data_IF_821773237441
#
_entry.id   IF_821773237441
#
_cell.length_a   1.000
_cell.length_b   1.000
_cell.length_c   1.000
_cell.angle_alpha   90.00
_cell.angle_beta   90.00
_cell.angle_gamma   90.00
#
_symmetry.space_group_name_H-M   'P 1'
#
loop_
_entity.id
_entity.type
_entity.pdbx_description
1 polymer ?
#
# COMPACT_ATOMS: atom_id res chain seq x y z
N UNK A 1 18.46 -26.65 15.83
CA UNK A 1 19.85 -26.30 15.07
C UNK A 1 20.10 -26.66 13.72
N UNK A 2 21.25 -26.88 12.93
CA UNK A 2 21.89 -27.69 11.70
C UNK A 2 21.79 -29.14 11.94
N UNK A 3 22.52 -29.42 13.13
CA UNK A 3 22.54 -30.99 13.71
C UNK A 3 21.26 -31.72 13.61
N UNK A 4 19.90 -31.07 13.90
CA UNK A 4 18.51 -31.15 13.75
C UNK A 4 17.82 -31.59 12.32
N UNK A 5 19.01 -31.53 11.60
CA UNK A 5 18.40 -31.07 9.84
C UNK A 5 19.00 -32.93 9.15
N UNK A 6 18.64 -32.78 7.97
CA UNK A 6 19.55 -34.06 7.12
C UNK A 6 20.56 -33.33 6.93
N UNK A 7 21.30 -32.27 7.09
CA UNK A 7 22.52 -31.27 6.53
C UNK A 7 23.19 -31.73 8.00
N UNK A 8 23.04 -31.95 9.15
CA UNK A 8 23.72 -32.19 10.24
C UNK A 8 23.92 -33.54 10.16
N UNK A 9 23.25 -34.60 9.71
CA UNK A 9 23.65 -36.06 9.48
C UNK A 9 24.91 -36.65 8.98
N UNK A 10 26.08 -37.04 9.66
CA UNK A 10 27.45 -37.42 8.27
C UNK A 10 26.94 -38.21 7.23
N UNK A 11 25.63 -38.89 7.31
CA UNK A 11 26.20 -39.95 6.26
C UNK A 11 24.91 -38.84 5.02
N UNK A 12 24.35 -38.04 5.05
CA UNK A 12 23.94 -36.80 4.39
C UNK A 12 25.47 -36.69 3.56
N UNK A 13 26.43 -36.59 3.69
CA UNK A 13 27.52 -35.79 3.58
C UNK A 13 28.14 -36.90 2.37
N UNK A 14 28.52 -38.37 3.06
CA UNK A 14 28.96 -39.13 2.34
C UNK A 14 28.29 -39.60 1.00
N UNK A 15 26.59 -39.39 1.37
CA UNK A 15 25.74 -39.80 -0.20
C UNK A 15 25.93 -38.73 -0.94
N UNK A 16 25.82 -37.47 -0.57
CA UNK A 16 26.57 -36.38 -1.78
C UNK A 16 27.53 -36.32 -2.30
N UNK A 17 28.63 -36.75 -1.77
CA UNK A 17 29.85 -37.47 -2.11
C UNK A 17 29.57 -38.37 -3.14
N UNK A 18 28.80 -39.27 -2.88
CA UNK A 18 28.56 -40.44 -4.04
C UNK A 18 27.97 -39.83 -5.11
N UNK A 19 26.74 -39.22 -4.77
CA UNK A 19 26.31 -38.66 -6.29
C UNK A 19 27.08 -37.79 -7.12
N UNK A 20 28.01 -36.80 -6.38
CA UNK A 20 28.99 -36.43 -7.18
C UNK A 20 30.23 -36.99 -8.00
N UNK A 21 30.71 -38.07 -7.49
CA UNK A 21 31.67 -39.18 -7.94
C UNK A 21 30.49 -40.24 -8.71
N UNK A 22 29.57 -40.44 -8.61
CA UNK A 22 28.56 -40.78 -9.88
C UNK A 22 28.63 -39.63 -10.87
N UNK A 23 28.20 -38.38 -10.85
CA UNK A 23 28.23 -37.65 -11.84
C UNK A 23 29.26 -37.21 -12.18
N UNK A 24 30.54 -37.50 -12.18
CA UNK A 24 31.71 -37.18 -12.98
C UNK A 24 32.04 -38.15 -13.48
N UNK A 25 31.92 -39.57 -13.16
CA UNK A 25 31.69 -40.77 -14.21
C UNK A 25 30.60 -41.08 -15.03
N UNK A 26 29.73 -40.35 -14.97
CA UNK A 26 28.60 -40.82 -16.05
C UNK A 26 27.93 -39.46 -16.33
N UNK A 27 28.75 -38.43 -17.15
CA UNK A 27 28.51 -37.02 -17.31
C UNK A 27 27.45 -37.05 -18.59
N UNK A 28 26.70 -37.93 -19.16
CA UNK A 28 25.98 -37.93 -19.77
C UNK A 28 24.46 -38.41 -19.01
N UNK A 29 24.41 -39.14 -17.57
CA UNK A 29 23.37 -39.28 -16.74
C UNK A 29 23.60 -39.05 -15.76
N UNK A 30 24.09 -37.37 -15.52
CA UNK A 30 24.22 -36.53 -14.13
C UNK A 30 22.43 -36.70 -13.89
N UNK A 31 22.57 -36.93 -12.11
CA UNK A 31 21.53 -37.17 -11.11
C UNK A 31 21.58 -35.69 -10.42
N UNK A 32 20.24 -35.16 -9.81
CA UNK A 32 20.43 -33.84 -9.41
C UNK A 32 20.02 -34.22 -8.04
N UNK A 33 20.64 -33.65 -6.99
CA UNK A 33 20.48 -34.33 -5.52
C UNK A 33 19.12 -33.69 -4.95
N UNK A 34 18.49 -31.98 -5.78
CA UNK A 34 17.12 -32.13 -5.03
C UNK A 34 16.22 -32.61 -5.19
N UNK A 35 15.80 -33.41 -5.84
CA UNK A 35 14.56 -34.61 -5.82
C UNK A 35 14.54 -35.18 -5.00
N UNK A 36 15.95 -35.48 -4.49
CA UNK A 36 15.81 -36.56 -3.57
C UNK A 36 15.35 -36.52 -1.80
N UNK A 37 16.08 -34.66 -1.92
CA UNK A 37 15.18 -34.18 -0.61
C UNK A 37 13.96 -33.69 -0.52
N UNK A 38 13.14 -34.00 -1.79
CA UNK A 38 11.66 -33.48 -1.79
C UNK A 38 10.62 -34.15 -0.78
N UNK A 39 11.03 -35.20 -0.88
CA UNK A 39 10.22 -35.93 0.40
C UNK A 39 10.32 -36.10 1.47
N UNK A 40 11.42 -35.01 1.90
CA UNK A 40 11.65 -34.65 3.11
C UNK A 40 11.48 -33.64 3.49
N UNK A 41 11.74 -32.63 2.80
CA UNK A 41 10.99 -31.17 2.76
C UNK A 41 10.51 -30.33 1.40
N UNK A 42 9.87 -29.58 1.36
CA UNK A 42 8.69 -29.21 0.80
C UNK A 42 9.71 -27.53 -0.05
N UNK A 43 9.37 -26.38 -1.16
CA UNK A 43 10.67 -26.14 -1.27
C UNK A 43 11.16 -24.77 -0.47
N UNK A 44 10.07 -24.20 0.59
CA UNK A 44 10.14 -23.80 1.65
C UNK A 44 10.94 -23.84 2.56
N UNK A 45 10.74 -25.23 3.07
CA UNK A 45 11.26 -26.03 4.29
C UNK A 45 12.86 -26.24 3.64
N UNK A 46 13.33 -26.74 2.46
CA UNK A 46 14.33 -27.18 1.87
C UNK A 46 15.05 -26.03 1.76
N UNK A 47 14.81 -24.23 1.37
CA UNK A 47 15.23 -23.05 1.65
C UNK A 47 15.59 -22.47 2.46
N UNK A 48 15.16 -22.93 3.67
CA UNK A 48 15.16 -22.26 5.23
C UNK A 48 16.51 -23.38 5.33
N UNK A 49 15.95 -24.86 5.08
CA UNK A 49 17.47 -25.03 6.07
C UNK A 49 18.63 -25.42 5.00
N UNK A 50 18.71 -24.68 3.40
CA UNK A 50 19.91 -24.41 3.17
C UNK A 50 20.31 -23.15 3.32
N UNK A 51 19.38 -22.53 3.32
CA UNK A 51 20.51 -20.87 4.12
C UNK A 51 20.79 -21.50 5.76
N UNK A 52 20.32 -22.23 6.59
CA UNK A 52 20.47 -22.26 7.85
C UNK A 52 22.01 -22.82 7.26
N UNK A 53 22.66 -24.17 6.51
CA UNK A 53 23.44 -24.87 6.30
C UNK A 53 24.66 -24.33 5.60
N UNK A 54 24.63 -23.05 4.61
CA UNK A 54 25.07 -22.03 4.12
C UNK A 54 26.41 -21.16 5.05
N UNK A 55 25.49 -21.00 6.54
CA UNK A 55 26.03 -20.46 7.76
C UNK A 55 26.99 -21.69 8.44
N UNK A 56 26.93 -22.58 8.54
CA UNK A 56 27.82 -22.99 9.20
C UNK A 56 29.76 -23.95 7.67
N UNK A 57 30.44 -23.91 8.25
CA UNK A 57 31.48 -23.59 7.25
C UNK A 57 31.89 -24.69 7.00
N UNK A 58 31.40 -26.26 7.68
CA UNK A 58 31.68 -27.13 7.09
C UNK A 58 30.41 -27.66 6.24
N UNK A 59 29.05 -27.09 6.02
CA UNK A 59 28.34 -27.34 5.22
C UNK A 59 27.88 -26.08 4.10
N UNK A 60 28.67 -25.25 3.95
CA UNK A 60 28.57 -24.21 3.32
C UNK A 60 28.75 -24.05 1.57
N UNK A 61 29.52 -25.12 1.48
CA UNK A 61 29.95 -25.54 -0.12
C UNK A 61 28.82 -26.62 -0.60
N UNK A 62 28.86 -27.78 0.09
CA UNK A 62 27.24 -28.05 -0.23
C UNK A 62 26.24 -27.70 -0.38
N UNK A 63 25.70 -26.57 0.56
CA UNK A 63 24.56 -25.84 0.17
C UNK A 63 24.61 -24.74 -0.16
N UNK A 64 25.46 -24.60 -0.87
CA UNK A 64 25.35 -23.26 -2.00
C UNK A 64 25.46 -24.29 -3.33
N UNK A 65 25.99 -25.65 -3.67
CA UNK A 65 25.28 -26.07 -5.10
C UNK A 65 23.99 -26.70 -4.94
N UNK A 66 23.61 -27.19 -3.99
CA UNK A 66 22.11 -27.41 -3.48
C UNK A 66 21.35 -26.36 -3.77
N UNK A 67 21.46 -25.27 -3.40
CA UNK A 67 20.65 -23.94 -3.55
C UNK A 67 20.18 -23.35 -5.10
N UNK A 68 21.82 -23.37 -5.94
CA UNK A 68 21.87 -23.70 -7.52
C UNK A 68 21.30 -24.92 -8.17
N UNK A 69 21.08 -25.55 -8.10
CA UNK A 69 20.38 -27.13 -8.50
C UNK A 69 18.86 -27.12 -8.05
N UNK A 70 18.81 -26.16 -7.04
CA UNK A 70 17.18 -25.71 -6.54
C UNK A 70 16.53 -24.97 -7.51
N UNK A 71 17.62 -23.55 -8.09
CA UNK A 71 17.03 -22.82 -8.75
C UNK A 71 16.97 -23.11 -10.03
N UNK A 72 18.02 -23.95 -10.33
CA UNK A 72 17.75 -24.45 -11.91
C UNK A 72 16.36 -25.42 -12.22
N UNK A 73 16.10 -26.07 -10.87
CA UNK A 73 15.43 -27.23 -11.45
C UNK A 73 13.57 -26.26 -11.42
N UNK A 74 13.57 -25.50 -10.34
CA UNK A 74 12.91 -24.04 -10.58
C UNK A 74 12.39 -23.31 -12.26
N UNK A 75 13.49 -23.00 -12.72
CA UNK A 75 13.71 -22.46 -13.64
C UNK A 75 13.11 -23.43 -14.92
N UNK A 76 13.32 -24.81 -14.84
CA UNK A 76 13.07 -25.54 -15.85
C UNK A 76 11.73 -26.34 -15.46
N UNK A 77 11.01 -26.71 -14.21
CA UNK A 77 9.64 -26.78 -13.77
C UNK A 77 8.84 -25.29 -14.04
N UNK A 78 9.02 -24.43 -14.65
CA UNK A 78 7.99 -23.37 -14.79
C UNK A 78 8.00 -22.23 -13.98
N UNK A 79 8.42 -22.51 -12.30
CA UNK A 79 7.99 -21.80 -11.40
C UNK A 79 7.66 -20.36 -11.56
N UNK A 80 6.94 -19.76 -11.43
CA UNK A 80 6.52 -18.33 -11.74
C UNK A 80 7.37 -17.59 -10.84
N UNK A 81 8.20 -16.47 -11.20
CA UNK A 81 8.67 -15.37 -10.34
C UNK A 81 8.48 -15.18 -8.65
N UNK A 82 6.83 -15.09 -8.69
CA UNK A 82 6.35 -14.82 -7.36
C UNK A 82 6.18 -16.12 -6.80
N UNK A 83 6.44 -17.34 -7.46
CA UNK A 83 6.55 -18.51 -6.00
C UNK A 83 7.63 -18.58 -5.55
N UNK A 84 9.10 -18.35 -6.25
CA UNK A 84 10.19 -18.23 -5.96
C UNK A 84 10.67 -17.44 -5.17
N UNK A 85 9.91 -16.18 -5.50
CA UNK A 85 10.19 -14.95 -4.50
C UNK A 85 10.22 -15.11 -3.05
N UNK A 86 8.59 -15.93 -2.86
CA UNK A 86 8.90 -16.53 -1.22
C UNK A 86 9.30 -17.27 -1.06
N UNK A 87 10.62 -18.22 -2.02
CA UNK A 87 11.53 -19.41 -1.20
C UNK A 87 13.01 -18.13 -1.12
N UNK A 88 13.24 -16.88 -2.08
CA UNK A 88 14.63 -16.41 -1.83
C UNK A 88 14.20 -15.82 -0.41
N UNK A 89 12.86 -15.03 -0.15
CA UNK A 89 12.67 -14.19 0.63
C UNK A 89 12.23 -14.77 1.74
N UNK A 90 12.35 -16.53 2.36
CA UNK A 90 12.26 -16.84 3.83
C UNK A 90 12.66 -16.10 4.74
N UNK A 91 11.78 -15.51 5.66
CA UNK A 91 12.07 -14.69 7.08
C UNK A 91 13.15 -13.29 6.78
N UNK A 92 12.65 -13.09 5.46
CA UNK A 92 13.15 -11.48 5.21
C UNK A 92 12.22 -10.62 5.35
N UNK A 93 13.09 -9.63 6.23
CA UNK A 93 11.55 -7.90 6.82
C UNK A 93 11.90 -7.23 5.07
N UNK A 94 10.65 -6.25 5.21
CA UNK A 94 10.37 -5.97 4.17
C UNK A 94 11.38 -4.16 4.07
N UNK A 95 11.58 -4.14 5.59
CA UNK A 95 12.31 -2.71 4.89
C UNK A 95 14.05 -2.86 4.90
N UNK A 96 14.73 -4.37 5.21
CA UNK A 96 16.04 -4.89 4.27
C UNK A 96 15.85 -5.33 3.10
N UNK A 97 15.31 -5.61 2.07
CA UNK A 97 14.53 -6.16 0.99
C UNK A 97 15.40 -5.72 -0.39
N UNK A 98 15.96 -4.25 -0.24
CA UNK A 98 16.87 -3.75 -1.57
C UNK A 98 18.15 -3.94 -0.81
N UNK A 99 18.93 -4.20 0.12
CA UNK A 99 19.56 -4.55 0.38
C UNK A 99 19.87 -5.69 0.40
N UNK A 100 19.15 -6.87 0.32
CA UNK A 100 19.02 -8.32 0.74
C UNK A 100 19.55 -9.12 -0.74
N UNK A 101 21.14 -9.95 -0.67
CA UNK A 101 21.75 -9.95 -1.34
C UNK A 101 20.34 -11.32 -2.35
N UNK A 102 19.89 -11.61 -1.58
CA UNK A 102 18.93 -13.33 -1.95
C UNK A 102 17.64 -12.32 -3.40
N UNK A 103 17.41 -10.97 -2.44
CA UNK A 103 16.48 -9.78 -3.19
C UNK A 103 17.51 -9.85 -4.71
N UNK A 104 18.16 -9.72 -4.85
CA UNK A 104 19.11 -9.63 -5.93
C UNK A 104 19.25 -10.81 -6.99
N UNK A 105 19.37 -11.70 -6.12
CA UNK A 105 19.69 -13.10 -7.05
C UNK A 105 18.02 -13.64 -7.21
N UNK A 106 17.47 -13.20 -7.07
CA UNK A 106 15.76 -13.18 -7.55
C UNK A 106 15.63 -12.60 -8.35
N UNK A 107 15.71 -11.59 -8.21
CA UNK A 107 15.80 -10.17 -9.67
C UNK A 107 16.06 -11.14 -11.00
N UNK A 108 17.82 -11.57 -10.67
CA UNK A 108 18.12 -12.38 -11.89
C UNK A 108 17.21 -13.38 -12.37
N UNK A 109 16.63 -14.23 -11.54
CA UNK A 109 15.74 -15.59 -11.72
C UNK A 109 14.83 -15.04 -12.36
N UNK A 110 14.07 -13.86 -12.51
CA UNK A 110 12.84 -13.26 -12.50
C UNK A 110 12.96 -12.95 -13.81
N UNK A 111 14.37 -12.05 -14.16
CA UNK A 111 14.50 -11.29 -15.99
C UNK A 111 14.63 -12.80 -16.52
N UNK A 112 15.52 -13.79 -16.49
CA UNK A 112 15.44 -14.93 -17.46
C UNK A 112 14.58 -16.27 -17.35
N UNK A 113 13.53 -16.23 -16.50
CA UNK A 113 12.44 -16.81 -16.62
C UNK A 113 11.42 -15.57 -17.10
N UNK A 114 11.21 -14.46 -17.43
CA UNK A 114 10.49 -13.74 -18.58
C UNK A 114 10.92 -13.66 -20.16
N UNK A 115 12.62 -13.56 -19.92
CA UNK A 115 13.21 -13.93 -21.54
C UNK A 115 12.95 -15.41 -22.09
N UNK A 116 12.90 -16.22 -21.45
CA UNK A 116 12.71 -17.57 -21.99
C UNK A 116 11.39 -18.11 -22.10
N UNK A 117 10.28 -17.02 -21.59
CA UNK A 117 9.04 -18.05 -21.71
C UNK A 117 8.29 -16.75 -22.66
N UNK A 118 8.93 -15.82 -23.32
CA UNK A 118 8.81 -14.89 -24.18
C UNK A 118 7.46 -14.06 -23.93
N UNK A 119 7.66 -13.93 -22.14
CA UNK A 119 6.49 -13.15 -21.69
C UNK A 119 7.18 -11.55 -21.51
N UNK A 120 5.74 -10.55 -22.06
CA UNK A 120 6.11 -9.98 -21.67
C UNK A 120 6.78 -9.07 -20.40
N UNK A 121 8.02 -8.45 -20.20
CA UNK A 121 8.59 -8.23 -18.90
C UNK A 121 7.52 -7.76 -18.09
N UNK A 122 7.06 -9.25 -16.72
CA UNK A 122 5.64 -9.08 -16.15
C UNK A 122 6.86 -8.15 -15.37
N UNK A 123 6.12 -7.03 -14.38
CA UNK A 123 6.04 -6.26 -13.03
C UNK A 123 7.18 -7.68 -12.66
N UNK A 124 7.62 -7.08 -11.27
CA UNK A 124 7.86 -7.67 -10.49
C UNK A 124 7.33 -7.02 -9.18
N UNK A 125 7.04 -6.48 -8.85
CA UNK A 125 6.28 -5.65 -7.89
C UNK A 125 4.81 -6.42 -7.49
N UNK A 126 3.87 -7.17 -8.47
CA UNK A 126 2.82 -7.86 -7.80
C UNK A 126 3.75 -9.05 -6.91
N UNK A 127 4.81 -9.76 -6.91
CA UNK A 127 5.34 -10.20 -6.01
C UNK A 127 5.82 -10.39 -5.09
N UNK A 128 5.99 -8.98 -5.02
CA UNK A 128 6.80 -8.25 -3.64
C UNK A 128 5.64 -8.26 -2.74
N UNK A 129 4.40 -7.32 -3.45
CA UNK A 129 3.14 -7.41 -2.96
C UNK A 129 2.39 -8.61 -2.16
N UNK A 130 2.55 -9.42 -2.87
CA UNK A 130 1.62 -10.46 -2.43
C UNK A 130 1.96 -10.85 -1.41
N UNK A 131 3.96 -10.63 -0.46
CA UNK A 131 4.27 -11.08 0.20
C UNK A 131 4.43 -10.09 1.46
N UNK A 132 4.07 -8.86 1.01
CA UNK A 132 4.43 -7.83 2.12
C UNK A 132 2.92 -7.27 2.21
N UNK A 133 2.60 -6.98 1.21
CA UNK A 133 1.40 -5.41 0.91
C UNK A 133 1.35 -4.70 0.28
N UNK A 134 0.90 -4.24 0.21
CA UNK A 134 0.98 -3.02 -1.10
C UNK A 134 1.24 -1.78 -0.67
N UNK A 135 0.35 -1.81 0.72
CA UNK A 135 1.02 -0.16 1.58
C UNK A 135 2.68 -0.23 2.29
N UNK A 136 2.71 -1.66 2.60
CA UNK A 136 4.67 -1.82 3.18
C UNK A 136 5.16 -1.69 2.07
N UNK A 137 4.91 -2.29 1.38
CA UNK A 137 6.13 -1.91 -0.61
C UNK A 137 5.94 -0.53 -0.86
N UNK A 138 4.96 0.19 -0.69
CA UNK A 138 5.10 1.67 -1.22
C UNK A 138 5.66 2.23 0.14
N UNK A 139 5.67 2.37 0.70
CA UNK A 139 6.34 3.01 2.32
C UNK A 139 8.00 2.56 1.89
N UNK A 140 7.88 1.52 1.86
CA UNK A 140 9.67 0.72 2.04
C UNK A 140 10.12 1.48 0.47
N UNK A 141 9.62 1.51 -0.96
CA UNK A 141 10.12 2.14 -1.82
C UNK A 141 10.47 3.92 -1.75
N UNK A 142 9.29 4.40 -0.96
CA UNK A 142 9.49 5.62 -0.73
C UNK A 142 11.03 6.06 0.12
N UNK A 143 11.26 5.16 1.12
CA UNK A 143 11.93 5.25 2.23
C UNK A 143 13.73 5.25 1.33
N UNK A 144 13.48 4.02 0.36
CA UNK A 144 14.91 3.69 -0.81
C UNK A 144 14.98 4.05 -1.69
N UNK A 145 14.33 5.51 -2.61
CA UNK A 145 14.42 6.46 -2.81
C UNK A 145 14.99 7.48 -2.69
N UNK A 146 15.39 7.30 -0.83
CA UNK A 146 16.04 8.77 -0.51
C UNK A 146 17.58 8.19 -0.27
N UNK A 147 18.38 6.92 -0.90
CA UNK A 147 19.71 6.59 -0.51
C UNK A 147 19.96 5.96 -2.04
N UNK A 148 20.83 6.75 -2.78
CA UNK A 148 21.29 6.80 -3.79
C UNK A 148 21.98 5.47 -4.33
N UNK A 149 22.22 4.30 -3.69
CA UNK A 149 22.77 3.07 -4.46
C UNK A 149 20.99 2.02 -4.36
N UNK A 150 20.06 2.35 -4.18
CA UNK A 150 18.68 1.80 -4.40
C UNK A 150 17.82 2.33 -5.00
N UNK A 151 17.75 3.94 -5.17
CA UNK A 151 16.85 4.76 -5.93
C UNK A 151 16.45 4.51 -7.24
N UNK A 152 17.24 4.02 -8.07
CA UNK A 152 17.13 3.90 -9.20
C UNK A 152 16.13 2.53 -9.44
N UNK A 153 16.39 1.21 -8.52
CA UNK A 153 15.85 0.36 -8.74
C UNK A 153 14.09 0.63 -7.88
N UNK A 154 14.44 1.64 -7.16
CA UNK A 154 13.07 1.74 -5.71
C UNK A 154 12.04 2.82 -7.02
N UNK A 155 12.74 3.60 -7.68
CA UNK A 155 11.77 4.58 -8.52
C UNK A 155 11.17 3.25 -9.56
N UNK A 156 11.81 2.62 -9.91
CA UNK A 156 11.19 1.75 -10.91
C UNK A 156 10.20 0.92 -10.70
N UNK A 157 10.73 -0.20 -9.80
CA UNK A 157 9.38 -0.90 -8.41
C UNK A 157 8.28 0.07 -8.42
N UNK A 158 8.50 1.61 -7.70
CA UNK A 158 7.20 2.33 -7.39
C UNK A 158 6.65 2.42 -8.77
N UNK A 159 7.11 2.61 -9.73
CA UNK A 159 6.75 3.77 -11.18
C UNK A 159 5.42 1.72 -11.01
N UNK A 160 6.12 0.85 -11.12
CA UNK A 160 5.47 0.16 -11.32
C UNK A 160 4.35 -0.33 -11.10
N UNK A 161 4.57 -0.29 -9.30
CA UNK A 161 3.41 -0.73 -8.91
C UNK A 161 2.05 0.49 -8.73
N UNK A 162 2.50 1.75 -9.12
CA UNK A 162 1.65 2.99 -9.30
C UNK A 162 0.47 2.52 -10.55
N UNK A 163 1.35 2.42 -11.94
CA UNK A 163 0.75 1.56 -12.74
C UNK A 163 -0.32 0.59 -12.71
N UNK A 164 0.01 -0.20 -11.96
CA UNK A 164 -0.27 -1.72 -11.83
C UNK A 164 -1.71 -1.09 -10.92
N UNK A 165 -2.20 -0.75 -9.91
CA UNK A 165 -2.84 0.17 -8.87
C UNK A 165 -3.83 0.84 -9.41
N UNK A 166 -3.37 1.59 -10.28
CA UNK A 166 -4.03 2.78 -10.71
C UNK A 166 -4.54 1.93 -12.34
N UNK A 167 -4.04 1.27 -12.95
CA UNK A 167 -4.90 -0.16 -13.50
C UNK A 167 -6.03 -1.15 -13.41
N UNK A 168 -5.51 -1.13 -12.24
CA UNK A 168 -6.71 -2.21 -11.31
C UNK A 168 -8.05 -1.88 -10.89
N UNK A 169 -9.04 -2.40 -11.09
CA UNK A 169 -10.43 -1.83 -10.51
C UNK A 169 -10.68 -1.78 -9.03
N UNK A 170 -9.70 -1.93 -8.13
CA UNK A 170 -9.58 -1.90 -6.74
C UNK A 170 -9.82 -0.60 -6.03
N UNK A 171 -10.41 -0.82 -5.42
CA UNK A 171 -11.38 0.27 -3.92
C UNK A 171 -10.36 1.87 -4.35
N UNK A 172 -10.86 3.16 -4.96
CA UNK A 172 -10.27 4.08 -4.84
C UNK A 172 -9.75 3.97 -2.54
N UNK A 173 -10.06 3.87 -2.04
CA UNK A 173 -10.11 3.66 -0.66
C UNK A 173 -8.84 2.75 -0.45
N UNK A 174 -8.95 1.89 -0.98
CA UNK A 174 -7.48 1.12 -1.08
C UNK A 174 -6.26 1.81 -1.66
N UNK A 175 -6.52 2.20 -2.72
CA UNK A 175 -5.84 2.95 -3.05
C UNK A 175 -4.85 4.05 -2.34
N UNK A 176 -6.10 4.78 -1.90
CA UNK A 176 -5.75 6.04 -1.09
C UNK A 176 -4.86 5.44 -0.01
N UNK A 177 -4.98 4.30 0.45
CA UNK A 177 -4.22 4.30 1.82
C UNK A 177 -2.75 3.66 1.50
N UNK A 178 -2.77 2.80 0.19
CA UNK A 178 -1.40 2.55 -0.42
C UNK A 178 -0.74 3.91 -0.65
N UNK A 179 -1.11 4.96 -1.11
CA UNK A 179 -0.22 5.79 -1.31
C UNK A 179 -0.14 6.81 0.22
N UNK A 180 -0.15 6.01 1.11
CA UNK A 180 0.16 6.86 2.20
C UNK A 180 -0.61 8.10 2.75
N UNK A 181 -1.64 8.40 2.14
CA UNK A 181 -2.83 9.59 1.75
C UNK A 181 -3.31 9.71 3.09
N UNK A 182 -3.63 8.54 3.87
CA UNK A 182 -4.32 8.52 5.55
C UNK A 182 -3.54 9.25 6.16
N UNK A 183 -1.78 9.40 6.36
CA UNK A 183 -0.81 9.48 7.42
C UNK A 183 -0.27 11.03 6.39
N UNK A 184 -0.44 11.95 5.28
CA UNK A 184 0.30 12.99 4.76
C UNK A 184 -0.01 14.19 5.34
N UNK A 185 -1.13 13.98 6.25
CA UNK A 185 -1.18 15.42 7.30
C UNK A 185 -2.00 16.38 6.50
N UNK A 186 -2.22 17.33 6.59
CA UNK A 186 -2.93 18.59 6.30
C UNK A 186 -2.94 19.16 5.04
N UNK A 187 -1.72 18.71 3.98
CA UNK A 187 -1.63 19.03 3.04
C UNK A 187 -1.35 17.75 1.94
N UNK A 188 -2.24 16.82 2.43
CA UNK A 188 -2.84 15.55 1.00
C UNK A 188 -3.55 16.12 0.37
N UNK A 189 -4.47 17.04 0.13
CA UNK A 189 -4.53 17.74 -1.22
C UNK A 189 -3.23 18.36 -2.22
N UNK A 190 -2.54 18.73 -1.99
CA UNK A 190 -1.12 19.18 -2.63
C UNK A 190 -0.14 17.87 -2.88
N UNK A 191 -0.68 16.79 -2.41
CA UNK A 191 0.38 15.70 -2.79
C UNK A 191 0.56 15.41 -4.15
N UNK A 192 1.75 15.16 -4.40
CA UNK A 192 2.33 15.00 -6.07
C UNK A 192 1.38 13.88 -6.54
N UNK A 193 1.18 12.73 -5.69
CA UNK A 193 0.28 11.61 -6.41
C UNK A 193 -0.85 12.09 -6.14
N UNK A 194 -1.94 12.61 -5.40
CA UNK A 194 -3.45 13.19 -5.57
C UNK A 194 -4.30 13.30 -6.69
N UNK A 195 -3.23 14.31 -7.39
CA UNK A 195 -4.18 14.68 -8.74
C UNK A 195 -4.62 13.53 -9.38
N UNK A 196 -3.31 12.41 -9.67
CA UNK A 196 -3.42 10.97 -10.45
C UNK A 196 -4.39 9.96 -9.40
N UNK A 197 -4.10 9.83 -8.44
CA UNK A 197 -4.83 9.52 -7.69
C UNK A 197 -6.81 9.79 -7.64
N UNK A 198 -6.95 11.35 -7.40
CA UNK A 198 -8.33 11.44 -7.62
C UNK A 198 -8.76 11.60 -9.37
N UNK A 199 -8.08 11.47 -10.04
CA UNK A 199 -8.95 11.30 -11.66
C UNK A 199 -8.71 10.09 -11.67
N UNK A 200 -8.04 8.58 -11.09
CA UNK A 200 -8.53 7.30 -10.66
C UNK A 200 -9.61 7.06 -9.98
N UNK A 201 -9.78 7.72 -8.88
CA UNK A 201 -11.29 7.54 -8.32
C UNK A 201 -12.53 8.12 -9.26
N UNK A 202 -12.33 9.35 -9.89
CA UNK A 202 -13.53 9.84 -10.96
C UNK A 202 -13.87 8.41 -11.76
N UNK A 203 -12.52 7.65 -12.64
CA UNK A 203 -12.44 7.04 -13.57
C UNK A 203 -13.13 5.39 -12.23
N UNK A 204 -12.82 5.60 -11.37
CA UNK A 204 -13.39 4.17 -11.19
C UNK A 204 -14.95 4.16 -11.03
N UNK A 205 -15.39 5.69 -10.25
CA UNK A 205 -16.46 5.87 -9.70
C UNK A 205 -17.65 5.98 -11.08
N UNK A 206 -16.94 6.59 -12.33
CA UNK A 206 -18.03 6.07 -13.76
C UNK A 206 -17.82 4.50 -14.08
N UNK A 207 -16.78 4.06 -14.07
CA UNK A 207 -16.84 2.50 -14.19
C UNK A 207 -17.84 1.71 -13.66
N UNK A 208 -18.07 1.95 -12.53
CA UNK A 208 -18.89 1.46 -11.17
C UNK A 208 -19.89 1.97 -10.67
N UNK A 209 -21.11 2.42 -11.13
CA UNK A 209 -22.12 3.65 -10.81
C UNK A 209 -22.19 3.01 -9.42
N UNK A 210 -22.52 1.51 -8.88
CA UNK A 210 -23.24 1.41 -8.01
C UNK A 210 -22.31 1.17 -6.71
N UNK A 211 -20.81 1.16 -6.68
CA UNK A 211 -19.90 0.89 -5.96
C UNK A 211 -19.04 2.61 -5.78
N UNK A 212 -19.85 3.85 -6.57
CA UNK A 212 -19.37 5.18 -6.17
C UNK A 212 -18.32 5.06 -4.93
N UNK A 213 -17.76 6.04 -4.81
CA UNK A 213 -16.72 6.07 -3.34
C UNK A 213 -16.43 7.48 -3.24
N UNK A 214 -16.33 8.20 -2.31
CA UNK A 214 -16.85 10.41 -2.22
C UNK A 214 -14.97 9.91 -1.49
N UNK A 215 -14.42 11.31 -2.05
CA UNK A 215 -13.52 11.55 -1.46
C UNK A 215 -14.08 12.33 -0.12
N UNK A 216 -14.78 13.20 -0.30
CA UNK A 216 -14.89 13.55 1.32
C UNK A 216 -15.15 12.87 2.29
N UNK A 217 -15.95 11.75 1.99
CA UNK A 217 -16.14 10.23 3.04
C UNK A 217 -15.12 9.69 3.11
N UNK A 218 -13.64 9.40 2.94
CA UNK A 218 -12.24 8.82 2.86
C UNK A 218 -11.64 9.94 3.81
N UNK A 219 -11.79 11.56 3.49
CA UNK A 219 -11.14 12.63 4.72
C UNK A 219 -11.66 12.41 5.95
N UNK A 220 -13.20 12.42 5.92
CA UNK A 220 -13.77 12.38 7.09
C UNK A 220 -13.11 11.12 7.79
N UNK A 221 -13.22 9.67 7.28
CA UNK A 221 -13.16 8.13 7.43
C UNK A 221 -11.34 8.40 8.37
N UNK A 222 -10.15 8.98 8.13
CA UNK A 222 -8.75 9.50 8.17
C UNK A 222 -8.69 10.34 8.64
N UNK A 223 -9.09 11.33 8.56
CA UNK A 223 -8.46 12.47 9.44
C UNK A 223 -9.62 13.23 9.98
N UNK A 224 -11.38 12.63 10.59
CA UNK A 224 -12.29 12.80 11.30
C UNK A 224 -12.18 14.67 11.10
N UNK A 225 -13.77 15.48 11.33
CA UNK A 225 -14.76 16.36 10.83
C UNK A 225 -13.07 17.51 11.32
N UNK A 226 -11.98 17.56 12.52
CA UNK A 226 -11.25 18.62 12.80
C UNK A 226 -10.01 18.45 11.62
N UNK A 227 -9.74 17.59 11.28
CA UNK A 227 -9.01 17.02 10.23
C UNK A 227 -9.16 17.71 8.80
N UNK A 228 -10.25 17.21 8.66
CA UNK A 228 -11.20 17.59 7.15
C UNK A 228 -11.18 19.16 7.61
N UNK A 229 -11.17 19.82 8.49
CA UNK A 229 -11.12 21.11 8.76
C UNK A 229 -10.15 21.89 8.41
N UNK A 230 -8.76 21.37 8.74
CA UNK A 230 -7.45 21.55 8.46
C UNK A 230 -6.73 21.42 7.19
N UNK A 231 -7.39 20.43 6.32
CA UNK A 231 -7.28 19.99 5.29
C UNK A 231 -7.89 21.02 4.46
N UNK A 232 -9.08 21.51 4.32
CA UNK A 232 -9.64 22.07 3.80
C UNK A 232 -9.34 23.87 3.86
N UNK A 233 -8.75 24.36 4.41
CA UNK A 233 -8.20 25.74 5.03
C UNK A 233 -6.95 25.36 4.54
N UNK A 234 -5.90 24.66 4.33
CA UNK A 234 -5.10 24.51 3.61
C UNK A 234 -4.89 24.54 2.01
N UNK A 235 -5.85 23.66 2.03
CA UNK A 235 -6.11 23.81 0.30
C UNK A 235 -6.68 25.07 -0.19
N UNK A 236 -7.48 25.75 0.71
CA UNK A 236 -7.81 27.07 0.21
C UNK A 236 -6.64 28.07 -0.02
N UNK A 237 -5.82 27.83 0.81
CA UNK A 237 -4.59 28.54 0.75
C UNK A 237 -3.90 28.55 -0.92
N UNK A 238 -3.63 27.46 -1.02
CA UNK A 238 -3.06 26.94 -2.25
C UNK A 238 -3.59 26.99 -3.29
N UNK A 239 -3.61 27.37 -4.71
CA UNK A 239 -4.46 28.09 -5.99
C UNK A 239 -4.53 26.87 -6.89
N UNK A 240 -3.21 25.75 -6.45
CA UNK A 240 -3.81 24.62 -6.99
C UNK A 240 -4.78 23.52 -6.90
N UNK A 241 -5.13 23.65 -5.26
CA UNK A 241 -6.02 23.37 -4.83
C UNK A 241 -7.55 23.77 -4.06
N UNK A 242 -7.38 25.16 -4.53
CA UNK A 242 -8.69 25.88 -3.93
C UNK A 242 -9.69 25.87 -4.48
N UNK A 243 -10.24 25.51 -5.44
CA UNK A 243 -11.08 25.05 -6.17
C UNK A 243 -11.74 24.30 -6.06
N UNK A 244 -10.88 22.82 -5.84
CA UNK A 244 -11.24 21.48 -5.27
C UNK A 244 -12.01 21.34 -3.84
N UNK A 245 -11.19 22.36 -2.77
CA UNK A 245 -11.93 22.92 -1.78
C UNK A 245 -12.84 23.41 -1.72
N UNK A 246 -13.39 24.39 -2.50
CA UNK A 246 -14.66 24.94 -2.66
C UNK A 246 -15.81 24.05 -2.40
N UNK A 247 -15.49 23.10 -3.58
CA UNK A 247 -16.36 21.99 -4.17
C UNK A 247 -16.41 21.43 -2.81
N UNK A 248 -15.45 20.41 -2.28
CA UNK A 248 -15.52 20.00 -0.87
C UNK A 248 -16.25 20.65 0.04
N UNK A 249 -16.56 21.57 0.05
CA UNK A 249 -16.79 22.45 1.33
C UNK A 249 -18.58 22.64 0.76
N UNK A 250 -18.40 22.73 -0.35
CA UNK A 250 -20.27 23.15 -0.82
C UNK A 250 -20.98 21.73 -0.96
N UNK A 251 -20.27 20.12 -1.08
CA UNK A 251 -20.73 18.96 -1.11
C UNK A 251 -22.06 18.63 0.03
N UNK A 252 -21.90 19.34 1.41
CA UNK A 252 -22.38 18.75 2.39
C UNK A 252 -23.81 20.33 2.62
N UNK A 253 -23.43 20.90 2.27
CA UNK A 253 -24.57 22.29 2.07
C UNK A 253 -25.40 21.62 0.67
N UNK A 254 -25.25 20.86 -0.07
CA UNK A 254 -26.00 20.62 -1.07
C UNK A 254 -26.75 19.66 -0.77
N UNK A 255 -26.20 18.32 -0.25
CA UNK A 255 -26.53 17.22 0.45
C UNK A 255 -27.51 17.31 1.32
N UNK A 256 -27.50 18.62 2.40
CA UNK A 256 -28.57 18.62 3.11
C UNK A 256 -29.61 19.05 3.37
N UNK A 257 -29.26 19.99 1.55
CA UNK A 257 -30.79 20.93 1.55
C UNK A 257 -31.65 19.81 0.45
N UNK A 258 -31.09 19.33 -0.04
CA UNK A 258 -31.68 18.17 -0.79
C UNK A 258 -32.34 17.12 -0.16
N UNK A 259 -32.07 16.82 1.41
CA UNK A 259 -32.07 15.97 2.43
C UNK A 259 -33.43 16.50 3.25
N UNK A 260 -33.52 17.66 2.82
CA UNK A 260 -34.05 18.25 3.86
C UNK A 260 -33.90 18.23 5.68
N UNK A 261 -32.57 18.50 5.74
CA UNK A 261 -31.97 18.10 6.73
C UNK A 261 -31.79 19.08 7.81
N UNK A 262 -32.30 19.25 9.41
CA UNK A 262 -32.60 20.15 10.17
C UNK A 262 -30.70 20.82 10.32
N UNK A 263 -31.10 22.57 10.08
CA UNK A 263 -29.51 22.90 10.63
C UNK A 263 -29.03 22.99 11.64
N UNK A 264 -30.15 22.70 12.18
CA UNK A 264 -29.35 22.29 14.32
C UNK A 264 -29.13 21.01 13.83
N UNK A 265 -29.18 19.71 13.39
CA UNK A 265 -28.64 18.30 13.05
C UNK A 265 -26.81 18.02 12.38
N UNK A 266 -27.40 19.38 11.18
CA UNK A 266 -26.34 19.68 10.25
C UNK A 266 -25.11 20.76 10.82
N UNK A 267 -25.64 21.55 12.12
CA UNK A 267 -24.35 22.09 12.42
C UNK A 267 -23.04 21.47 12.66
N UNK A 268 -23.20 20.72 13.22
CA UNK A 268 -21.80 20.07 13.66
C UNK A 268 -21.25 19.13 12.62
N UNK A 269 -22.41 18.75 11.25
CA UNK A 269 -21.46 18.58 10.70
C UNK A 269 -20.92 18.92 9.12
N UNK A 270 -21.61 20.89 8.91
CA UNK A 270 -21.11 21.69 8.52
C UNK A 270 -20.36 22.40 9.00
N UNK A 271 -19.84 22.56 10.86
CA UNK A 271 -18.48 22.91 11.04
C UNK A 271 -17.92 22.04 11.31
N UNK A 272 -17.20 21.77 10.29
CA UNK A 272 -15.82 21.17 10.84
C UNK A 272 -14.93 21.38 12.36
N UNK A 273 -15.31 20.65 13.13
CA UNK A 273 -15.29 20.60 14.76
C UNK A 273 -13.46 21.75 14.72
N UNK A 274 -14.16 23.00 15.22
CA UNK A 274 -12.92 23.61 15.72
C UNK A 274 -13.33 24.03 16.65
N UNK A 275 -12.15 23.88 17.42
CA UNK A 275 -12.20 24.56 19.43
C UNK A 275 -13.04 25.46 19.42
N UNK A 276 -14.39 25.36 20.60
CA UNK A 276 -14.97 26.75 20.57
C UNK A 276 -16.32 26.56 20.26
N UNK A 277 -16.57 25.90 18.97
CA UNK A 277 -18.10 25.11 18.81
C UNK A 277 -18.78 25.01 19.90
N UNK A 278 -18.77 24.33 20.90
CA UNK A 278 -19.53 23.50 22.04
C UNK A 278 -20.06 24.72 23.16
N UNK A 279 -19.29 25.66 23.55
CA UNK A 279 -19.85 25.96 24.58
C UNK A 279 -21.04 27.18 24.72
N UNK A 280 -22.16 26.74 24.68
CA UNK A 280 -23.00 27.50 24.71
C UNK A 280 -23.78 27.61 23.39
N UNK A 281 -24.01 27.38 22.74
CA UNK A 281 -24.54 27.50 21.12
C UNK A 281 -25.92 26.62 21.33
N UNK A 282 -27.03 27.12 21.41
CA UNK A 282 -28.59 26.50 21.17
C UNK A 282 -28.87 27.00 20.19
N UNK A 283 -29.59 26.39 19.81
CA UNK A 283 -30.94 26.38 18.71
C UNK A 283 -32.18 27.27 19.28
N UNK A 284 -32.92 27.68 18.64
CA UNK A 284 -34.26 28.13 18.70
C UNK A 284 -35.45 28.13 18.09
N UNK A 285 -36.94 27.61 17.94
CA UNK A 285 -37.57 27.49 16.74
C UNK A 285 -38.71 28.23 17.02
N UNK A 286 -38.76 29.18 16.03
CA UNK A 286 -40.14 30.02 16.33
C UNK A 286 -41.04 28.89 16.36
N UNK A 287 -42.60 29.77 16.17
CA UNK A 287 -43.62 29.07 16.19
C UNK A 287 -44.14 29.01 14.54
N UNK A 288 -43.74 29.45 13.64
CA UNK A 288 -43.41 29.70 12.10
C UNK A 288 -43.09 28.33 11.81
N UNK A 289 -42.05 27.44 12.86
CA UNK A 289 -41.38 26.53 12.10
C UNK A 289 -39.64 27.17 11.59
N UNK A 290 -39.50 28.35 11.79
CA UNK A 290 -37.93 28.98 11.57
C UNK A 290 -37.22 28.48 12.65
N UNK A 291 -35.99 28.26 12.09
CA UNK A 291 -34.78 28.07 12.74
C UNK A 291 -33.68 29.05 13.09
N UNK A 292 -33.01 29.41 14.26
CA UNK A 292 -32.18 30.82 14.66
C UNK A 292 -31.64 30.31 15.76
N UNK A 293 -30.21 31.10 15.52
CA UNK A 293 -29.27 31.10 16.67
C UNK A 293 -29.47 32.05 17.82
N UNK A 294 -29.65 32.22 18.64
CA UNK A 294 -29.85 33.48 19.85
C UNK A 294 -29.16 33.59 19.97
N UNK A 295 -27.74 33.33 19.96
CA UNK A 295 -26.52 33.23 21.20
C UNK A 295 -25.26 33.67 20.31
N UNK A 296 -25.39 34.17 19.32
CA UNK A 296 -24.34 33.97 18.09
C UNK A 296 -23.13 34.87 18.76
N UNK A 297 -23.63 36.17 19.28
CA UNK A 297 -22.62 37.24 20.18
C UNK A 297 -21.43 36.26 21.04
N UNK A 298 -22.02 35.61 21.58
CA UNK A 298 -21.01 34.10 22.24
C UNK A 298 -19.82 33.29 21.46
N UNK A 299 -20.18 33.37 20.05
CA UNK A 299 -19.24 32.53 19.20
C UNK A 299 -17.76 33.27 19.45
N UNK A 300 -16.68 32.79 18.92
CA UNK A 300 -15.71 32.92 19.18
C UNK A 300 -15.42 33.78 17.07
N UNK A 301 -15.00 35.28 17.13
CA UNK A 301 -14.54 35.87 16.05
C UNK A 301 -14.07 35.17 14.91
N UNK A 302 -12.91 33.96 15.39
CA UNK A 302 -12.71 33.03 14.52
C UNK A 302 -13.44 32.09 13.83
N UNK A 303 -14.65 31.62 14.98
CA UNK A 303 -15.81 30.79 14.24
C UNK A 303 -16.62 31.24 13.30
N UNK A 304 -16.81 32.85 13.81
CA UNK A 304 -17.96 33.72 12.88
C UNK A 304 -17.35 34.34 11.06
N UNK A 305 -15.98 34.30 11.74
CA UNK A 305 -14.97 34.73 10.28
C UNK A 305 -14.64 33.61 9.38
N UNK A 306 -15.41 32.31 9.70
CA UNK A 306 -14.64 31.29 9.41
C UNK A 306 -15.69 31.06 8.13
N UNK A 307 -14.95 30.50 6.88
CA UNK A 307 -15.29 30.09 5.58
C UNK A 307 -16.99 28.92 6.07
N UNK A 308 -16.39 27.91 7.06
CA UNK A 308 -17.37 26.88 7.19
C UNK A 308 -18.73 27.43 7.80
N UNK A 309 -18.82 28.47 8.81
CA UNK A 309 -19.56 29.33 9.33
C UNK A 309 -20.71 29.94 8.43
N UNK A 310 -19.82 30.81 7.46
CA UNK A 310 -20.52 31.28 6.70
C UNK A 310 -21.07 30.97 5.62
N UNK A 311 -21.12 29.60 5.30
CA UNK A 311 -21.62 28.84 4.61
C UNK A 311 -22.77 27.92 5.11
N UNK A 312 -22.37 27.63 6.20
CA UNK A 312 -23.72 27.11 6.81
C UNK A 312 -24.45 28.19 7.57
N UNK A 313 -24.23 29.47 7.61
CA UNK A 313 -25.37 30.16 7.85
C UNK A 313 -26.01 31.02 6.86
N UNK A 314 -25.46 30.87 5.69
CA UNK A 314 -26.24 30.85 4.05
C UNK A 314 -26.74 29.39 4.46
N UNK A 315 -26.91 28.14 4.65
CA UNK A 315 -27.37 26.76 4.52
C UNK A 315 -28.60 27.40 5.84
N UNK A 316 -28.65 27.93 6.91
CA UNK A 316 -29.76 28.35 7.69
C UNK A 316 -30.53 29.39 6.81
N UNK A 317 -29.91 30.47 6.26
CA UNK A 317 -30.78 31.27 5.63
C UNK A 317 -31.69 30.40 4.23
N UNK A 318 -31.10 29.87 3.19
CA UNK A 318 -31.67 29.25 2.41
C UNK A 318 -32.87 27.71 2.77
N UNK A 319 -32.86 26.98 4.21
CA UNK A 319 -33.56 26.32 4.57
C UNK A 319 -34.86 26.91 5.03
N UNK A 320 -34.71 28.05 6.02
CA UNK A 320 -35.91 28.87 6.27
C UNK A 320 -36.73 29.38 5.36
N UNK A 321 -36.03 29.57 4.23
CA UNK A 321 -36.90 30.18 2.50
C UNK A 321 -37.11 29.37 2.19
#
# INVERSE_FOLDING_TARGET
MIEDTTFGHPQFYIWAKYVEDFNKKNPTKKELMIPSLLPLYDDEGLSRVLEMAKKASTTEALARKLRMEQIQRWMTDGKTPGYVFKMFMVDSKVDELLTNPQFIAWTKYANEFYEKNHAKIASMAPAIAALYGDDAVFGMLEAAKKVQSTEKLASKLQAEQIQRLLSSNQSPSHVFKVFNFDNTGYEVLSSPLFKTWFNYLKNFNNKNPDKKESLLNLLYRYYQGHGVARILEEAMKNPSTVKLAMQLQDEPYRRNLLSKNSPENTFYAFILAKPGATDGLHFKTLRDGTIYLPRLSKASDALLSSSDFKLWAKYLEDFNA
#
